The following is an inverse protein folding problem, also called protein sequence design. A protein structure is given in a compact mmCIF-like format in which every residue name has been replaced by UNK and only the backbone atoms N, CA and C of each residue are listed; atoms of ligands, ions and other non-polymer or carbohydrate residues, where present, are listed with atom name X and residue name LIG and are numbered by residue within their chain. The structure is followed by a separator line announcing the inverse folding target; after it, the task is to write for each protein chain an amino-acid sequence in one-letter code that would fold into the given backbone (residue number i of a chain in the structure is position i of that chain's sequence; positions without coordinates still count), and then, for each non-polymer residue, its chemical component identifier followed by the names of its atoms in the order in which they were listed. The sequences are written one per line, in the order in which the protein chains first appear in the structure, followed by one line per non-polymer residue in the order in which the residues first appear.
data_IF_537081468011
#
_entry.id   IF_537081468011
#
_cell.length_a   1.000
_cell.length_b   1.000
_cell.length_c   1.000
_cell.angle_alpha   90.00
_cell.angle_beta   90.00
_cell.angle_gamma   90.00
#
_symmetry.space_group_name_H-M   'P 1'
#
loop_
_entity.id
_entity.type
_entity.pdbx_description
1 polymer ?
#
# COMPACT_ATOMS: atom_id res chain seq x y z
N UNK A 1 4.50 9.62 19.65
CA UNK A 1 4.83 9.20 18.13
C UNK A 1 5.20 9.69 16.76
N UNK A 2 5.23 10.88 16.87
CA UNK A 2 6.04 11.61 15.69
C UNK A 2 7.22 10.32 15.36
N UNK A 3 7.92 10.87 16.34
CA UNK A 3 9.34 9.85 16.47
C UNK A 3 9.37 8.66 16.08
N UNK A 4 8.26 8.11 16.57
CA UNK A 4 8.46 6.90 15.77
C UNK A 4 8.35 6.18 14.66
N UNK A 5 7.23 7.14 13.89
CA UNK A 5 7.15 7.17 12.32
C UNK A 5 8.21 7.50 12.01
N UNK A 6 8.41 8.90 12.14
CA UNK A 6 10.02 9.53 11.60
C UNK A 6 11.24 8.20 11.83
N UNK A 7 11.67 7.06 12.79
CA UNK A 7 12.26 5.99 12.79
C UNK A 7 11.66 5.03 11.55
N UNK A 8 10.58 5.02 11.35
CA UNK A 8 10.37 3.47 10.56
C UNK A 8 10.57 4.32 9.05
N UNK A 9 10.58 5.67 8.97
CA UNK A 9 10.30 5.93 7.31
C UNK A 9 12.35 6.00 7.06
N UNK A 10 12.93 6.43 8.22
CA UNK A 10 14.38 6.44 8.22
C UNK A 10 14.96 4.84 8.07
N UNK A 11 14.24 3.88 8.76
CA UNK A 11 14.53 2.21 8.19
C UNK A 11 14.02 2.37 7.04
N UNK A 12 12.88 2.29 6.58
CA UNK A 12 12.62 2.32 4.95
C UNK A 12 13.43 2.39 4.11
N UNK A 13 13.89 3.77 3.94
CA UNK A 13 15.02 4.59 3.25
C UNK A 13 16.13 4.01 3.17
N UNK A 14 16.73 3.25 4.28
CA UNK A 14 18.14 2.60 4.14
C UNK A 14 17.80 1.25 4.06
N UNK A 15 16.31 0.24 3.96
CA UNK A 15 16.02 -1.29 4.14
C UNK A 15 15.15 -1.30 2.45
N UNK A 16 14.59 -0.54 2.13
CA UNK A 16 13.64 -0.92 0.78
C UNK A 16 14.08 -0.60 -0.07
N UNK A 17 15.42 0.03 -0.27
CA UNK A 17 16.13 0.62 -1.86
C UNK A 17 16.64 -0.73 -2.34
N UNK A 18 16.11 -0.76 -3.71
CA UNK A 18 16.61 -1.73 -4.90
C UNK A 18 17.95 -0.97 -5.66
N UNK A 19 19.38 -2.46 -5.95
CA UNK A 19 19.65 -2.01 -7.01
C UNK A 19 18.82 -1.71 -8.28
N UNK A 20 19.80 -1.19 -9.05
CA UNK A 20 19.62 -1.02 -10.34
C UNK A 20 19.06 -2.24 -11.03
N UNK A 21 18.11 -1.98 -11.73
CA UNK A 21 17.61 -3.57 -12.32
C UNK A 21 17.04 -4.81 -11.66
N UNK A 22 16.73 -4.66 -10.26
CA UNK A 22 15.81 -5.26 -9.38
C UNK A 22 14.90 -5.15 -9.37
N UNK A 23 13.92 -6.15 -9.73
CA UNK A 23 12.29 -6.02 -9.19
C UNK A 23 11.86 -6.80 -7.88
N UNK A 24 10.83 -6.45 -7.51
CA UNK A 24 10.21 -6.40 -6.18
C UNK A 24 10.32 -7.90 -5.73
N UNK A 25 9.37 -8.49 -7.03
CA UNK A 25 9.82 -10.32 -6.58
C UNK A 25 10.90 -10.74 -6.53
N UNK A 26 12.04 -10.11 -7.20
CA UNK A 26 14.01 -10.70 -6.78
C UNK A 26 13.59 -10.60 -5.66
N UNK A 27 13.22 -9.34 -4.42
CA UNK A 27 13.50 -8.82 -3.76
C UNK A 27 12.57 -9.37 -2.39
N UNK A 28 11.96 -10.22 -2.23
CA UNK A 28 10.82 -11.03 -1.22
C UNK A 28 11.45 -10.97 0.05
N UNK A 29 12.77 -11.57 0.19
CA UNK A 29 13.59 -12.10 1.54
C UNK A 29 13.88 -10.48 2.19
N UNK A 30 13.66 -9.39 1.38
CA UNK A 30 14.00 -8.13 1.98
C UNK A 30 12.98 -7.52 2.58
N UNK A 31 11.98 -7.87 1.70
CA UNK A 31 10.08 -7.04 2.48
C UNK A 31 9.96 -7.83 3.32
N UNK A 32 10.38 -9.17 3.40
CA UNK A 32 9.90 -10.03 4.52
C UNK A 32 11.16 -9.73 5.97
N UNK A 33 12.26 -9.60 5.36
CA UNK A 33 12.89 -8.88 6.85
C UNK A 33 12.55 -7.70 6.91
N UNK A 34 12.09 -6.33 6.45
CA UNK A 34 12.22 -5.28 6.87
C UNK A 34 10.43 -5.59 7.63
N UNK A 35 9.74 -6.29 7.43
CA UNK A 35 8.54 -6.05 8.09
C UNK A 35 8.30 -7.46 9.42
N UNK A 36 9.71 -8.50 9.22
CA UNK A 36 9.69 -8.59 10.87
C UNK A 36 10.19 -7.84 11.73
N UNK A 37 11.47 -7.14 11.30
CA UNK A 37 12.46 -6.76 12.11
C UNK A 37 11.10 -5.26 12.64
N UNK A 38 10.62 -4.86 11.68
CA UNK A 38 9.84 -3.77 12.30
C UNK A 38 8.50 -4.29 13.55
N UNK A 39 7.75 -5.42 12.79
CA UNK A 39 7.23 -6.09 14.07
C UNK A 39 7.87 -6.52 14.94
N UNK A 40 9.32 -6.92 15.15
CA UNK A 40 9.77 -7.04 16.64
C UNK A 40 9.98 -6.05 17.45
N UNK A 41 10.36 -4.84 16.69
CA UNK A 41 10.65 -3.63 17.15
C UNK A 41 9.32 -3.20 18.07
N UNK A 42 7.93 -3.34 17.25
CA UNK A 42 6.85 -2.81 17.64
C UNK A 42 6.33 -3.54 19.01
N UNK A 43 6.40 -4.50 18.96
CA UNK A 43 6.16 -6.05 19.96
C UNK A 43 6.74 -5.15 21.34
N UNK A 44 8.44 -5.11 21.17
CA UNK A 44 8.98 -4.47 22.20
C UNK A 44 8.55 -3.52 22.69
N UNK A 45 8.15 -2.61 21.86
CA UNK A 45 7.56 -1.11 22.53
C UNK A 45 6.25 -1.86 23.02
N UNK A 46 5.25 -2.29 22.82
CA UNK A 46 4.02 -2.60 23.53
C UNK A 46 4.44 -3.28 24.83
N UNK A 47 5.17 -4.35 24.77
CA UNK A 47 5.83 -4.95 26.23
C UNK A 47 6.42 -3.85 27.08
N UNK A 48 6.70 -3.09 26.52
CA UNK A 48 7.74 -2.28 27.43
C UNK A 48 6.84 -0.99 27.64
N UNK A 49 5.59 -0.95 27.64
CA UNK A 49 4.24 -0.39 28.30
C UNK A 49 3.86 0.98 27.06
N UNK A 50 4.12 1.12 25.96
CA UNK A 50 4.10 1.46 24.70
C UNK A 50 2.38 0.89 24.95
N UNK A 51 1.58 2.25 24.57
CA UNK A 51 0.15 2.17 23.90
C UNK A 51 -0.31 1.47 22.85
N UNK A 52 -1.10 0.58 23.10
CA UNK A 52 -1.78 0.29 21.93
C UNK A 52 -1.98 0.98 20.41
N UNK A 53 -2.38 2.16 20.45
CA UNK A 53 -2.98 2.91 19.55
C UNK A 53 -1.33 3.34 19.01
N UNK A 54 -0.61 3.68 19.40
CA UNK A 54 0.80 4.26 19.11
C UNK A 54 1.32 3.00 17.97
N UNK A 55 1.12 1.68 18.56
CA UNK A 55 1.43 0.59 18.37
C UNK A 55 0.53 0.48 16.62
N UNK A 56 -0.44 0.58 16.78
CA UNK A 56 -1.34 0.50 15.52
C UNK A 56 -1.00 1.82 14.26
N UNK A 57 -0.73 2.83 15.15
CA UNK A 57 -0.23 3.65 13.77
C UNK A 57 1.19 3.80 13.45
N UNK A 58 2.19 2.98 13.92
CA UNK A 58 3.05 2.83 13.99
C UNK A 58 3.52 1.73 12.90
N UNK A 59 2.48 0.14 13.11
CA UNK A 59 2.13 -0.23 11.75
C UNK A 59 1.53 -0.24 10.95
N UNK A 60 0.68 1.19 10.98
CA UNK A 60 0.40 1.82 9.35
C UNK A 60 1.66 2.29 9.09
N UNK A 61 2.60 3.43 9.39
CA UNK A 61 3.82 3.71 8.77
C UNK A 61 4.51 2.68 8.10
N UNK A 62 4.78 1.44 8.62
CA UNK A 62 5.65 0.35 8.20
C UNK A 62 4.91 0.14 7.23
N UNK A 63 3.50 -0.31 6.93
CA UNK A 63 2.89 -0.78 5.73
C UNK A 63 2.76 0.69 4.33
N UNK A 64 2.06 1.54 5.46
CA UNK A 64 2.64 3.08 3.96
C UNK A 64 4.26 3.02 3.87
N UNK A 65 5.10 3.15 4.24
CA UNK A 65 6.62 3.11 3.50
C UNK A 65 6.58 1.51 2.95
N UNK A 66 6.18 0.39 3.13
CA UNK A 66 6.33 -0.52 2.22
C UNK A 66 5.77 -0.37 0.53
N UNK A 67 4.34 -0.02 0.94
CA UNK A 67 3.53 0.12 -0.27
C UNK A 67 3.98 1.38 -0.85
N UNK A 68 4.24 2.69 -0.41
CA UNK A 68 5.13 3.44 -1.32
C UNK A 68 5.94 3.33 -2.28
N UNK A 69 7.26 2.97 -1.31
CA UNK A 69 7.99 1.80 -1.96
C UNK A 69 7.50 1.26 -3.51
N UNK A 70 6.98 -0.05 -3.09
CA UNK A 70 6.60 -0.79 -4.37
C UNK A 70 5.83 0.14 -5.71
N UNK A 71 4.74 0.89 -4.44
CA UNK A 71 3.98 1.44 -6.12
C UNK A 71 5.19 2.37 -6.58
N UNK A 72 6.05 3.17 -6.26
CA UNK A 72 7.05 3.83 -6.93
C UNK A 72 7.78 3.38 -8.03
N UNK A 73 8.42 1.99 -7.70
CA UNK A 73 8.74 0.61 -7.97
C UNK A 73 8.24 0.66 -9.34
N UNK A 74 6.95 0.15 -8.90
CA UNK A 74 6.01 -0.81 -9.74
C UNK A 74 5.96 0.01 -10.87
N UNK A 75 5.90 1.71 -10.79
CA UNK A 75 5.43 2.89 -11.65
C UNK A 75 6.58 2.96 -12.66
N UNK A 76 7.72 2.88 -12.41
CA UNK A 76 9.44 3.46 -12.88
C UNK A 76 9.32 1.69 -13.83
N UNK A 77 8.84 0.58 -13.50
CA UNK A 77 9.01 -0.53 -14.24
C UNK A 77 7.79 -0.93 -15.10
N UNK A 78 6.62 -0.81 -14.89
CA UNK A 78 5.67 -0.62 -16.03
C UNK A 78 6.03 -0.26 -17.34
N UNK A 79 5.22 -0.93 -18.63
CA UNK A 79 5.25 -0.73 -19.63
C UNK A 79 4.43 0.60 -20.01
N UNK A 80 5.18 1.86 -20.41
CA UNK A 80 4.02 2.90 -20.41
C UNK A 80 3.39 2.50 -21.77
N UNK A 81 3.40 1.76 -22.69
CA UNK A 81 2.31 1.90 -23.96
C UNK A 81 2.54 2.58 -24.86
N UNK A 82 1.18 3.32 -25.03
CA UNK A 82 0.57 4.14 -25.78
C UNK A 82 0.90 5.71 -24.70
N UNK A 83 1.34 5.50 -23.43
CA UNK A 83 1.28 6.85 -22.65
C UNK A 83 3.18 7.47 -23.06
N UNK A 84 2.90 9.20 -22.76
CA UNK A 84 4.37 9.48 -23.12
C UNK A 84 5.19 9.56 -21.51
N UNK A 85 4.09 9.60 -21.06
CA UNK A 85 4.48 9.35 -19.14
C UNK A 85 3.69 8.66 -18.39
N UNK A 86 3.99 8.29 -17.74
CA UNK A 86 2.72 7.58 -16.11
C UNK A 86 1.71 7.96 -16.17
N UNK A 87 0.56 7.59 -16.54
CA UNK A 87 -0.82 8.00 -15.71
C UNK A 87 -0.61 7.95 -14.97
N UNK A 88 -1.71 8.95 -13.94
CA UNK A 88 -2.08 9.34 -12.84
C UNK A 88 -2.70 7.74 -12.10
N UNK A 89 -2.01 7.24 -11.03
CA UNK A 89 -2.26 6.42 -10.10
C UNK A 89 -2.07 6.96 -8.56
N UNK A 90 -3.13 6.60 -7.79
CA UNK A 90 -3.00 6.68 -6.32
C UNK A 90 -3.36 5.73 -5.69
N UNK A 91 -2.90 5.29 -4.37
CA UNK A 91 -3.16 3.89 -3.41
C UNK A 91 -3.96 5.12 -2.10
N UNK A 92 -5.24 4.79 -2.25
CA UNK A 92 -5.97 5.08 -0.87
C UNK A 92 -5.87 3.88 -0.25
N UNK A 93 -5.35 3.94 1.69
CA UNK A 93 -6.07 3.23 2.43
C UNK A 93 -7.46 3.37 2.90
N UNK A 94 -7.82 2.65 2.91
CA UNK A 94 -9.33 2.62 3.84
C UNK A 94 -9.48 2.35 4.97
N UNK A 95 -11.09 2.26 5.41
CA UNK A 95 -11.24 1.25 6.79
C UNK A 95 -10.06 1.80 7.85
N UNK A 96 -9.91 1.07 8.40
CA UNK A 96 -9.27 0.83 10.06
C UNK A 96 -7.51 1.33 9.50
N UNK A 97 -7.18 1.19 8.72
CA UNK A 97 -5.65 1.58 7.92
C UNK A 97 -5.79 2.61 7.32
N UNK A 98 -7.23 3.24 6.96
CA UNK A 98 -6.97 4.97 6.38
C UNK A 98 -7.17 5.58 7.38
N UNK A 99 -7.09 5.32 8.70
CA UNK A 99 -7.49 6.03 9.69
C UNK A 99 -6.28 6.02 10.65
N UNK A 100 -5.42 5.46 10.47
CA UNK A 100 -3.77 5.02 10.30
C UNK A 100 -4.03 4.01 11.86
N UNK A 101 -5.06 3.19 12.28
CA UNK A 101 -5.15 2.43 13.49
C UNK A 101 -5.26 1.08 12.92
N UNK A 102 -4.55 0.61 12.02
CA UNK A 102 -3.81 -0.96 11.59
C UNK A 102 -3.40 -2.00 13.18
N UNK A 103 -4.81 -2.38 13.42
CA UNK A 103 -4.16 -3.44 14.10
C UNK A 103 -3.32 -4.22 13.73
N UNK A 104 -2.73 -5.71 14.53
CA UNK A 104 -1.34 -6.59 14.14
C UNK A 104 -2.08 -7.77 13.24
N UNK A 105 -3.69 -7.92 13.39
CA UNK A 105 -4.28 -9.25 12.45
C UNK A 105 -5.08 -8.33 12.01
N UNK A 106 -5.17 -6.70 11.53
CA UNK A 106 -6.53 -6.90 11.30
C UNK A 106 -5.86 -6.79 9.25
N UNK A 107 -6.81 -6.94 8.70
CA UNK A 107 -6.68 -6.97 7.10
C UNK A 107 -6.20 -5.25 6.67
N UNK A 108 -5.38 -5.34 5.47
CA UNK A 108 -5.44 -4.18 4.92
C UNK A 108 -5.88 -3.85 3.63
N UNK A 109 -7.23 -2.77 4.01
CA UNK A 109 -7.30 -2.83 2.52
C UNK A 109 -6.97 -0.95 2.03
N UNK A 110 -6.75 -1.47 0.34
CA UNK A 110 -6.39 -0.95 -0.34
C UNK A 110 -6.98 -0.76 -1.56
N UNK A 111 -7.24 0.96 -2.16
CA UNK A 111 -7.79 1.04 -3.28
C UNK A 111 -7.17 2.09 -3.99
N UNK A 112 -6.79 1.24 -5.25
CA UNK A 112 -6.47 2.18 -6.23
C UNK A 112 -7.16 3.22 -7.48
N UNK A 113 -6.84 4.21 -7.26
CA UNK A 113 -7.49 5.18 -7.73
C UNK A 113 -6.93 5.62 -9.34
N UNK A 114 -7.24 5.52 -10.21
CA UNK A 114 -6.77 5.55 -11.44
C UNK A 114 -7.41 6.33 -12.22
N UNK A 115 -6.71 6.98 -13.01
CA UNK A 115 -6.76 8.10 -14.37
C UNK A 115 -8.18 7.14 -15.17
N UNK A 116 -9.28 7.71 -15.82
CA UNK A 116 -10.17 6.80 -16.83
C UNK A 116 -9.65 6.10 -17.68
N UNK A 117 -8.79 6.70 -18.12
CA UNK A 117 -8.02 6.16 -19.73
C UNK A 117 -7.47 4.83 -19.17
N UNK A 118 -7.10 4.60 -18.42
CA UNK A 118 -6.43 3.32 -17.62
C UNK A 118 -7.49 1.85 -17.52
N UNK A 119 -8.92 2.46 -17.39
CA UNK A 119 -9.41 1.43 -17.35
C UNK A 119 -10.57 1.49 -18.39
N UNK A 120 -10.04 1.18 -19.35
CA UNK A 120 -10.33 1.12 -21.15
C UNK A 120 -11.30 -0.32 -21.13
N UNK A 121 -12.19 -0.12 -21.45
CA UNK A 121 -13.25 -1.36 -21.93
C UNK A 121 -12.10 -2.06 -23.46
N UNK A 122 -12.09 -3.09 -23.81
CA UNK A 122 -12.88 -4.35 -23.12
C UNK A 122 -12.27 -4.94 -21.81
N UNK A 123 -10.75 -4.34 -21.47
CA UNK A 123 -9.50 -4.59 -20.38
C UNK A 123 -9.06 -3.78 -19.78
N UNK A 124 -8.48 -3.68 -18.74
CA UNK A 124 -7.18 -2.47 -17.93
C UNK A 124 -6.67 -2.40 -19.35
N UNK A 125 -5.44 -0.91 -19.17
CA UNK A 125 -4.73 -0.90 -19.91
C UNK A 125 -2.96 -1.99 -19.36
N UNK A 126 -1.88 -1.96 -20.18
CA UNK A 126 -1.08 -3.06 -19.50
C UNK A 126 -0.51 -2.27 -18.37
N UNK A 127 -0.38 -1.22 -18.36
CA UNK A 127 0.20 -0.24 -17.83
C UNK A 127 -0.03 -0.49 -16.26
N UNK A 128 -1.83 -0.32 -15.96
CA UNK A 128 -2.59 -0.50 -14.89
C UNK A 128 -2.50 -1.66 -14.63
N UNK A 129 -2.90 -2.76 -14.85
CA UNK A 129 -2.54 -4.31 -14.54
C UNK A 129 -0.92 -4.50 -13.99
N UNK A 130 0.19 -4.40 -15.10
CA UNK A 130 1.64 -4.28 -14.40
C UNK A 130 1.79 -3.84 -13.46
N UNK A 131 1.31 -2.17 -12.73
CA UNK A 131 1.33 -1.87 -11.28
C UNK A 131 0.26 -2.58 -10.44
N UNK A 132 -0.27 -2.58 -10.73
CA UNK A 132 -1.25 -3.22 -9.61
C UNK A 132 -0.71 -4.78 -9.52
N UNK A 133 -0.34 -5.30 -10.03
CA UNK A 133 0.00 -6.96 -10.35
C UNK A 133 1.54 -6.88 -9.18
N UNK A 134 2.35 -6.07 -9.80
CA UNK A 134 4.00 -6.05 -9.06
C UNK A 134 3.61 -5.70 -7.59
N UNK A 135 2.29 -5.10 -7.18
CA UNK A 135 2.08 -4.16 -5.80
C UNK A 135 1.25 -5.31 -4.85
N UNK A 136 0.29 -6.11 -5.72
CA UNK A 136 -0.44 -6.70 -5.08
C UNK A 136 0.30 -8.20 -4.79
N UNK A 137 1.22 -8.88 -6.02
CA UNK A 137 1.29 -9.77 -5.62
C UNK A 137 2.69 -10.34 -4.81
N UNK A 138 3.64 -8.96 -4.48
CA UNK A 138 4.62 -8.80 -3.92
C UNK A 138 3.90 -8.93 -2.20
N UNK A 139 2.95 -8.10 -1.99
CA UNK A 139 2.44 -7.77 -0.54
C UNK A 139 2.00 -8.94 0.08
N UNK A 140 1.33 -9.79 -1.13
CA UNK A 140 0.50 -11.27 -0.70
C UNK A 140 1.83 -12.50 -0.45
N UNK A 141 2.77 -12.01 -1.29
CA UNK A 141 3.76 -12.79 -1.21
C UNK A 141 4.85 -12.93 0.23
N UNK A 142 5.00 -11.80 0.39
CA UNK A 142 5.13 -11.33 1.76
C UNK A 142 4.18 -11.67 2.95
N UNK A 143 3.02 -12.08 2.92
CA UNK A 143 2.35 -13.13 4.16
C UNK A 143 1.78 -11.96 4.29
N UNK A 144 1.25 -10.66 3.66
CA UNK A 144 -0.07 -9.53 3.95
C UNK A 144 -0.81 -9.92 3.61
N UNK A 145 -2.23 -10.35 4.43
CA UNK A 145 -3.69 -9.99 3.96
C UNK A 145 -3.68 -8.73 3.14
N UNK A 146 -4.08 -8.84 2.02
CA UNK A 146 -5.17 -7.42 1.25
C UNK A 146 -6.06 -8.04 0.87
N UNK A 147 -6.95 -6.35 1.08
CA UNK A 147 -7.84 -6.39 0.48
C UNK A 147 -8.30 -4.98 -0.45
N UNK A 148 -8.51 -5.39 -1.53
CA UNK A 148 -8.25 -4.40 -2.58
C UNK A 148 -9.41 -3.87 -3.71
N UNK A 149 -9.26 -2.75 -4.26
CA UNK A 149 -10.30 -2.68 -5.59
C UNK A 149 -9.37 -1.87 -6.46
N UNK A 150 -9.49 -1.84 -7.87
CA UNK A 150 -9.24 -0.96 -8.68
C UNK A 150 -10.49 0.31 -9.16
N UNK A 151 -10.75 1.49 -9.04
CA UNK A 151 -11.45 2.75 -9.61
C UNK A 151 -10.99 3.55 -9.98
N UNK A 152 -11.97 4.56 -10.91
CA UNK A 152 -11.79 5.96 -11.03
C UNK A 152 -12.76 6.64 -10.60
N UNK A 153 -12.10 7.95 -9.71
CA UNK A 153 -13.26 8.52 -9.24
C UNK A 153 -14.65 8.81 -9.40
N UNK A 154 -15.03 8.34 -10.58
CA UNK A 154 -16.82 8.26 -10.60
C UNK A 154 -17.49 7.17 -10.64
N UNK A 155 -16.59 5.83 -10.13
CA UNK A 155 -16.84 4.89 -9.91
C UNK A 155 -17.11 4.85 -8.48
N UNK A 156 -15.86 5.39 -7.75
CA UNK A 156 -16.20 5.45 -6.16
C UNK A 156 -17.36 6.29 -5.87
N UNK A 157 -17.83 7.38 -6.51
CA UNK A 157 -18.87 8.25 -6.34
C UNK A 157 -20.30 7.22 -6.45
N UNK A 158 -20.51 6.71 -7.35
CA UNK A 158 -21.44 6.01 -8.09
C UNK A 158 -21.63 4.53 -6.54
N UNK A 159 -20.72 4.38 -6.37
CA UNK A 159 -20.58 3.05 -5.33
C UNK A 159 -20.95 3.77 -3.88
N UNK A 160 -20.33 4.66 -3.76
CA UNK A 160 -20.78 5.38 -2.49
C UNK A 160 -22.25 5.83 -2.45
N UNK A 161 -23.01 6.23 -3.68
CA UNK A 161 -24.13 6.44 -3.48
C UNK A 161 -25.33 5.32 -3.64
N UNK A 162 -24.61 3.92 -3.83
CA UNK A 162 -25.36 2.73 -3.86
C UNK A 162 -25.51 1.84 -2.22
N UNK A 163 -24.12 1.95 -1.55
CA UNK A 163 -24.01 1.40 -0.02
C UNK A 163 -23.64 2.29 0.77
N UNK A 164 -23.62 2.50 1.74
CA UNK A 164 -23.81 3.23 2.53
C UNK A 164 -22.45 2.74 3.10
N UNK A 165 -22.03 1.62 3.51
CA UNK A 165 -20.64 0.44 4.05
C UNK A 165 -19.39 1.75 3.09
N UNK A 166 -19.44 1.88 1.43
CA UNK A 166 -18.74 2.00 0.77
C UNK A 166 -18.41 3.37 1.05
N UNK A 167 -19.56 4.20 1.57
CA UNK A 167 -19.39 5.44 1.56
C UNK A 167 -18.80 5.78 2.86
N UNK A 168 -18.75 5.31 3.97
CA UNK A 168 -18.06 5.58 5.06
C UNK A 168 -16.91 4.79 4.98
N UNK A 169 -16.20 3.85 4.47
CA UNK A 169 -15.18 3.68 4.20
C UNK A 169 -14.57 4.50 2.99
N UNK A 170 -14.93 4.88 2.14
CA UNK A 170 -14.41 6.16 1.34
C UNK A 170 -14.34 7.53 2.40
N UNK A 171 -14.98 8.03 3.11
CA UNK A 171 -15.09 9.37 3.77
C UNK A 171 -13.93 9.08 4.89
N UNK A 172 -13.51 8.11 5.37
CA UNK A 172 -12.90 8.02 6.63
C UNK A 172 -11.18 7.34 5.88
N UNK A 173 -10.99 7.39 4.36
CA UNK A 173 -9.50 7.21 3.84
C UNK A 173 -8.65 8.53 3.87
#
# INVERSE_FOLDING_TARGET
MLTLIKEVEAHASERLVLAEGQTPAAELARYKRFLKDEAARLKKLHRGGGLGREVCHARAAVIDALIRHLIDTAIGLAPLGKFKSPPAIAVVAIGGYGRAELNPQSDIDILFLCDDRLLAKPKPEEFLQSVTDTVLYTLWDVGLKIGHSVRRVRDCVEEANKDMQSKTALIES
#
